data_IF_846943345174
#
_entry.id   IF_846943345174
#
_cell.length_a   1.000
_cell.length_b   1.000
_cell.length_c   1.000
_cell.angle_alpha   90.00
_cell.angle_beta   90.00
_cell.angle_gamma   90.00
#
_symmetry.space_group_name_H-M   'P 1'
#
loop_
_entity.id
_entity.type
_entity.pdbx_description
1 polymer ?
#
# COMPACT_ATOMS: atom_id res chain seq x y z
N UNK A 1 -3.24 -23.76 -22.49
CA UNK A 1 -2.52 -24.07 -21.19
C UNK A 1 -3.58 -25.27 -21.09
N UNK A 2 -3.21 -26.17 -20.27
CA UNK A 2 -3.95 -26.99 -19.39
C UNK A 2 -4.49 -26.79 -18.00
N UNK A 3 -5.75 -27.55 -17.79
CA UNK A 3 -6.19 -27.30 -16.53
C UNK A 3 -5.06 -27.21 -15.28
N UNK A 4 -4.04 -28.26 -15.50
CA UNK A 4 -2.81 -28.68 -14.84
C UNK A 4 -1.90 -27.40 -14.91
N UNK A 5 -1.73 -26.73 -15.83
CA UNK A 5 -1.02 -25.48 -16.27
C UNK A 5 -1.56 -24.02 -14.92
N UNK A 6 -2.94 -24.67 -15.56
CA UNK A 6 -3.44 -23.21 -14.97
C UNK A 6 -3.19 -23.20 -13.31
N UNK A 7 -3.54 -24.54 -13.07
CA UNK A 7 -3.86 -24.73 -11.25
C UNK A 7 -2.07 -24.53 -10.84
N UNK A 8 -0.69 -24.84 -11.48
CA UNK A 8 0.19 -24.49 -11.42
C UNK A 8 0.23 -23.16 -11.27
N UNK A 9 -0.30 -22.24 -12.11
CA UNK A 9 -0.21 -21.08 -12.01
C UNK A 9 -0.91 -20.17 -10.90
N UNK A 10 -2.39 -20.32 -10.50
CA UNK A 10 -2.78 -19.96 -9.21
C UNK A 10 -1.93 -20.57 -8.04
N UNK A 11 -0.86 -21.58 -7.76
CA UNK A 11 -0.70 -21.78 -6.93
C UNK A 11 0.97 -21.13 -6.39
N UNK A 12 1.41 -20.86 -7.99
CA UNK A 12 2.34 -20.22 -7.97
C UNK A 12 2.15 -18.61 -7.61
N UNK A 13 1.13 -17.93 -8.50
CA UNK A 13 0.78 -16.81 -7.82
C UNK A 13 0.48 -16.36 -6.44
N UNK A 14 -0.62 -17.23 -5.84
CA UNK A 14 -0.99 -17.29 -4.35
C UNK A 14 0.61 -16.99 -3.53
N UNK A 15 1.33 -17.92 -4.09
CA UNK A 15 2.71 -18.04 -2.93
C UNK A 15 3.48 -16.85 -3.32
N UNK A 16 3.82 -16.48 -4.41
CA UNK A 16 4.85 -14.98 -4.74
C UNK A 16 3.60 -13.78 -4.24
N UNK A 17 2.89 -13.66 -4.71
CA UNK A 17 2.08 -12.42 -4.35
C UNK A 17 0.73 -12.55 -3.47
N UNK A 18 0.69 -13.33 -2.83
CA UNK A 18 -0.93 -13.59 -2.51
C UNK A 18 -2.25 -13.28 -3.07
N UNK A 19 -1.90 -13.45 -4.43
CA UNK A 19 -3.66 -13.03 -5.76
C UNK A 19 -3.73 -14.46 -5.73
N UNK A 20 -4.62 -14.40 -5.61
CA UNK A 20 -5.88 -15.73 -5.67
C UNK A 20 -6.84 -15.72 -6.93
N UNK A 21 -6.22 -16.29 -7.46
CA UNK A 21 -7.17 -15.81 -9.20
C UNK A 21 -7.81 -17.08 -9.10
N UNK A 22 -9.43 -16.76 -9.33
CA UNK A 22 -10.42 -17.81 -9.54
C UNK A 22 -10.40 -18.78 -10.83
N UNK A 23 -11.00 -19.76 -10.85
CA UNK A 23 -10.85 -21.01 -12.12
C UNK A 23 -11.58 -20.25 -13.48
N UNK A 24 -12.62 -19.02 -13.06
CA UNK A 24 -13.11 -19.09 -14.19
C UNK A 24 -11.68 -17.33 -15.08
N UNK A 25 -10.95 -17.07 -14.15
CA UNK A 25 -10.19 -16.23 -14.60
C UNK A 25 -9.35 -16.65 -15.58
N UNK A 26 -9.01 -17.77 -16.04
CA UNK A 26 -7.88 -18.28 -17.07
C UNK A 26 -8.02 -17.78 -18.50
N UNK A 27 -8.97 -16.79 -18.93
CA UNK A 27 -8.48 -16.42 -20.07
C UNK A 27 -7.79 -15.05 -19.80
N UNK A 28 -7.99 -14.58 -18.38
CA UNK A 28 -6.86 -13.26 -18.06
C UNK A 28 -5.40 -13.72 -17.88
N UNK A 29 -5.48 -14.55 -17.27
CA UNK A 29 -4.02 -15.27 -17.36
C UNK A 29 -3.54 -15.72 -18.57
N UNK A 30 -3.87 -15.63 -19.63
CA UNK A 30 -3.93 -16.02 -20.88
C UNK A 30 -3.68 -14.78 -21.65
N UNK A 31 -4.26 -13.48 -21.68
CA UNK A 31 -4.31 -13.00 -22.12
C UNK A 31 -3.22 -11.78 -21.70
N UNK A 32 -3.24 -11.73 -20.33
CA UNK A 32 -1.87 -11.03 -19.68
C UNK A 32 -0.30 -11.65 -20.04
N UNK A 33 -0.14 -13.25 -19.90
CA UNK A 33 1.06 -13.86 -20.12
C UNK A 33 1.80 -14.18 -21.09
N UNK A 34 0.68 -14.35 -22.19
CA UNK A 34 1.32 -14.50 -23.41
C UNK A 34 2.44 -13.23 -24.02
N UNK A 35 1.91 -12.24 -23.87
CA UNK A 35 3.26 -10.69 -24.12
C UNK A 35 4.18 -11.33 -23.37
N UNK A 36 4.17 -11.88 -22.30
CA UNK A 36 5.37 -12.41 -21.34
C UNK A 36 5.83 -13.71 -21.60
N UNK A 37 5.05 -14.84 -22.30
CA UNK A 37 5.98 -15.93 -23.03
C UNK A 37 5.99 -15.37 -24.53
N UNK A 38 6.22 -14.37 -25.14
CA UNK A 38 6.55 -14.06 -26.11
C UNK A 38 7.60 -13.01 -26.14
N UNK A 39 8.15 -12.29 -25.23
CA UNK A 39 9.13 -11.63 -25.02
C UNK A 39 10.51 -12.64 -24.03
N UNK A 40 10.44 -13.53 -23.80
CA UNK A 40 11.28 -15.05 -23.81
C UNK A 40 11.36 -15.92 -24.97
N UNK A 41 11.03 -15.58 -25.84
CA UNK A 41 11.26 -16.62 -27.23
C UNK A 41 9.63 -17.94 -26.98
N UNK A 42 8.70 -17.77 -26.18
CA UNK A 42 8.21 -18.92 -25.47
C UNK A 42 7.02 -18.68 -26.89
N UNK A 43 6.70 -20.22 -28.02
CA UNK A 43 5.63 -20.04 -28.72
C UNK A 43 4.55 -20.13 -27.85
N UNK A 44 4.16 -20.86 -26.56
CA UNK A 44 2.88 -21.25 -25.78
C UNK A 44 3.19 -21.07 -24.27
N UNK A 45 1.97 -20.79 -23.99
CA UNK A 45 1.68 -20.82 -22.11
C UNK A 45 1.75 -21.90 -21.99
N UNK A 46 1.73 -22.83 -22.31
CA UNK A 46 2.75 -24.00 -21.89
C UNK A 46 4.06 -24.42 -21.61
N UNK A 47 4.70 -23.75 -22.69
CA UNK A 47 5.79 -23.35 -22.53
C UNK A 47 6.33 -22.45 -21.20
N UNK A 48 5.58 -21.19 -21.26
CA UNK A 48 6.04 -20.26 -19.90
C UNK A 48 5.73 -21.57 -19.14
N UNK A 49 4.93 -22.11 -18.99
CA UNK A 49 4.71 -23.41 -16.95
C UNK A 49 5.30 -24.57 -17.43
N UNK A 50 6.05 -24.57 -17.83
CA UNK A 50 7.44 -25.76 -18.15
C UNK A 50 8.22 -24.22 -17.59
N UNK A 51 8.83 -23.64 -18.18
CA UNK A 51 9.89 -22.89 -17.88
C UNK A 51 9.80 -22.16 -16.51
N UNK A 52 8.64 -21.95 -16.41
CA UNK A 52 8.59 -21.62 -14.43
C UNK A 52 8.62 -22.38 -13.66
N UNK A 53 8.22 -23.94 -13.71
CA UNK A 53 8.95 -25.05 -13.32
C UNK A 53 10.02 -25.63 -12.90
N UNK A 54 10.88 -25.45 -13.90
CA UNK A 54 12.25 -25.55 -13.90
C UNK A 54 13.36 -24.41 -13.41
N UNK A 55 12.65 -23.47 -12.99
CA UNK A 55 13.35 -22.05 -12.67
C UNK A 55 13.37 -21.92 -11.02
N UNK A 56 14.62 -20.68 -10.60
CA UNK A 56 14.16 -20.98 -9.30
C UNK A 56 13.13 -19.62 -8.91
N UNK A 57 12.78 -19.87 -7.50
CA UNK A 57 11.96 -18.71 -7.28
C UNK A 57 12.32 -17.09 -7.71
N UNK A 58 13.30 -16.82 -8.10
CA UNK A 58 13.40 -16.09 -7.66
C UNK A 58 13.96 -15.27 -9.34
N UNK A 59 13.61 -15.87 -10.05
CA UNK A 59 14.24 -16.21 -11.92
C UNK A 59 13.22 -14.96 -12.05
N UNK A 60 14.08 -14.10 -12.94
CA UNK A 60 13.54 -13.37 -13.66
C UNK A 60 12.63 -13.43 -14.29
N UNK A 61 11.91 -14.48 -14.84
CA UNK A 61 10.58 -15.23 -15.59
C UNK A 61 9.11 -15.04 -14.56
N UNK A 62 9.89 -15.68 -13.71
CA UNK A 62 8.88 -15.57 -12.31
C UNK A 62 8.36 -13.97 -11.68
N UNK A 63 9.21 -13.18 -11.55
CA UNK A 63 8.98 -11.92 -11.34
C UNK A 63 8.30 -11.46 -12.94
N UNK A 64 8.23 -11.37 -13.57
CA UNK A 64 7.87 -10.40 -14.77
C UNK A 64 6.30 -11.49 -14.76
N UNK A 65 6.17 -12.47 -14.50
CA UNK A 65 5.09 -13.54 -14.33
C UNK A 65 4.07 -13.22 -13.54
N UNK A 66 4.64 -13.00 -11.99
CA UNK A 66 3.90 -12.04 -11.30
C UNK A 66 3.42 -10.42 -11.35
N UNK A 67 4.20 -9.60 -12.09
CA UNK A 67 3.82 -8.36 -12.36
C UNK A 67 2.88 -8.23 -13.53
N UNK A 68 2.98 -8.60 -14.30
CA UNK A 68 2.27 -9.41 -15.73
C UNK A 68 0.61 -9.56 -15.08
N UNK A 69 0.53 -10.16 -13.96
CA UNK A 69 -0.45 -10.78 -12.85
C UNK A 69 -1.45 -9.94 -12.18
N UNK A 70 -0.58 -8.89 -11.70
CA UNK A 70 -1.09 -7.56 -10.90
C UNK A 70 -2.02 -6.97 -11.58
N UNK A 71 -2.81 -6.10 -10.76
CA UNK A 71 -3.92 -4.96 -11.32
C UNK A 71 -3.31 -3.67 -10.67
N UNK A 72 -2.84 -3.48 -11.48
CA UNK A 72 -1.92 -1.56 -11.01
C UNK A 72 -2.81 -0.75 -11.56
N UNK A 73 -4.41 -0.89 -11.14
CA UNK A 73 -5.99 0.14 -11.41
C UNK A 73 -5.26 1.21 -10.04
N UNK A 74 -5.52 2.64 -10.26
CA UNK A 74 -5.11 3.79 -9.59
C UNK A 74 -5.21 4.78 -10.64
N UNK A 75 -5.85 6.03 -9.27
CA UNK A 75 -6.13 7.10 -10.16
C UNK A 75 -6.12 8.28 -9.00
N UNK A 76 -5.79 9.85 -9.43
CA UNK A 76 -5.83 10.68 -8.01
C UNK A 76 -7.13 11.10 -7.30
N UNK A 77 -6.77 11.16 -6.06
CA UNK A 77 -7.78 11.19 -5.25
C UNK A 77 -9.39 10.26 -5.34
N UNK A 78 -8.18 9.03 -5.30
CA UNK A 78 -9.47 7.60 -5.50
C UNK A 78 -10.50 7.50 -4.55
N UNK A 79 -12.03 7.54 -4.70
CA UNK A 79 -13.04 7.59 -3.82
C UNK A 79 -13.50 8.47 -2.72
N UNK A 80 -11.93 9.98 -3.02
CA UNK A 80 -12.49 10.73 -2.44
C UNK A 80 -12.42 10.82 -0.97
N UNK A 81 -13.23 10.21 -0.03
CA UNK A 81 -13.17 9.83 1.90
C UNK A 81 -12.64 9.69 2.32
N UNK A 82 -11.21 9.22 1.74
CA UNK A 82 -10.29 8.70 2.29
C UNK A 82 -9.15 10.15 2.35
N UNK A 83 -9.04 10.86 1.40
CA UNK A 83 -8.78 11.59 1.46
C UNK A 83 -8.95 13.13 2.11
N UNK A 84 -10.52 12.96 2.20
CA UNK A 84 -10.96 13.64 3.25
C UNK A 84 -10.79 13.30 4.54
N UNK A 85 -10.90 12.11 5.15
CA UNK A 85 -10.17 12.09 6.19
C UNK A 85 -9.16 12.21 6.60
N UNK A 86 -8.29 12.17 5.18
CA UNK A 86 -6.73 12.54 6.42
C UNK A 86 -6.96 14.10 6.40
N UNK A 87 -7.37 14.98 5.51
CA UNK A 87 -7.53 16.25 6.19
C UNK A 87 -7.81 16.89 7.28
N UNK A 88 -9.55 16.31 6.90
CA UNK A 88 -10.50 16.79 8.48
C UNK A 88 -10.16 15.86 9.34
N UNK A 89 -9.57 14.95 10.00
CA UNK A 89 -9.55 13.83 10.85
C UNK A 89 -8.03 13.73 11.06
N UNK A 90 -7.61 12.73 10.29
CA UNK A 90 -6.21 11.92 10.37
C UNK A 90 -5.03 13.25 10.67
N UNK A 91 -4.79 13.72 10.03
CA UNK A 91 -3.66 15.24 9.75
C UNK A 91 -3.75 15.97 11.36
N UNK A 92 -5.03 16.57 11.51
CA UNK A 92 -5.52 17.29 13.01
C UNK A 92 -4.79 16.55 13.97
N UNK A 93 -5.45 14.74 13.96
CA UNK A 93 -5.28 14.52 15.09
C UNK A 93 -3.71 14.25 15.60
N UNK A 94 -3.00 13.92 14.36
CA UNK A 94 -1.38 13.62 14.18
C UNK A 94 -0.62 14.71 14.72
N UNK A 95 -0.94 15.80 14.23
CA UNK A 95 -0.32 17.00 14.47
C UNK A 95 -0.42 17.29 15.46
N UNK A 96 -1.49 17.23 16.26
CA UNK A 96 -1.53 17.60 17.92
C UNK A 96 -1.01 16.08 19.07
N UNK A 97 -1.01 14.75 18.56
CA UNK A 97 -0.61 13.98 18.98
C UNK A 97 1.12 14.48 18.80
N UNK A 98 1.67 14.97 18.11
CA UNK A 98 3.34 14.72 17.21
C UNK A 98 3.46 15.94 17.29
N UNK A 99 3.15 16.98 18.13
CA UNK A 99 3.06 18.21 18.61
C UNK A 99 4.92 18.73 18.55
N UNK A 100 5.71 18.00 20.01
CA UNK A 100 6.74 17.92 20.07
C UNK A 100 7.78 17.68 19.11
N UNK A 101 7.75 16.79 18.52
CA UNK A 101 8.01 15.53 17.40
C UNK A 101 8.22 16.10 16.13
N UNK A 102 7.38 16.94 16.16
CA UNK A 102 6.81 17.35 14.69
C UNK A 102 7.55 16.59 13.10
N UNK A 103 7.02 15.39 13.90
CA UNK A 103 7.42 14.16 12.53
C UNK A 103 6.09 12.98 12.92
N UNK A 104 5.56 13.22 11.34
CA UNK A 104 4.41 12.33 11.03
C UNK A 104 5.72 11.54 9.63
N UNK A 105 4.84 9.70 9.53
CA UNK A 105 5.37 8.84 8.71
C UNK A 105 3.91 8.36 8.28
N UNK A 106 3.85 8.29 7.05
CA UNK A 106 2.75 7.79 5.84
C UNK A 106 3.07 7.08 5.38
N UNK A 107 2.92 5.96 5.14
CA UNK A 107 3.43 4.72 4.48
C UNK A 107 1.92 3.93 3.32
N UNK A 108 2.03 3.98 1.90
CA UNK A 108 1.36 4.08 1.28
C UNK A 108 1.71 2.37 0.89
N UNK A 109 1.05 1.02 1.17
CA UNK A 109 1.61 -0.56 0.92
C UNK A 109 1.33 -0.57 -0.70
N UNK A 110 0.14 -0.44 -1.49
CA UNK A 110 0.30 -0.54 -2.42
C UNK A 110 0.23 0.41 -3.86
N UNK A 111 0.72 1.00 -3.70
CA UNK A 111 0.61 2.51 -4.84
C UNK A 111 0.48 2.87 -5.42
N UNK A 112 0.62 1.49 -6.82
CA UNK A 112 0.84 0.98 -8.11
C UNK A 112 1.78 2.15 -8.94
N UNK A 113 1.01 3.40 -10.06
CA UNK A 113 1.44 4.75 -10.65
C UNK A 113 2.02 5.46 -9.88
N UNK A 114 1.36 5.46 -8.53
CA UNK A 114 1.83 6.55 -7.41
C UNK A 114 0.90 7.89 -7.64
N UNK A 115 -0.63 7.50 -7.80
CA UNK A 115 -1.92 8.72 -7.80
C UNK A 115 -1.77 8.70 -6.40
N UNK A 116 -1.81 7.73 -5.64
CA UNK A 116 -2.18 7.48 -4.35
C UNK A 116 -1.36 8.72 -3.47
N UNK A 117 0.35 8.40 -3.38
CA UNK A 117 0.83 9.12 -2.45
C UNK A 117 1.15 10.19 -2.77
N UNK A 118 0.78 10.31 -4.28
CA UNK A 118 0.57 12.24 -4.78
C UNK A 118 -0.47 12.59 -4.57
N UNK A 119 -1.42 12.29 -3.95
CA UNK A 119 -2.41 12.85 -3.83
C UNK A 119 -2.66 12.93 -2.76
N UNK A 120 -1.67 12.30 -1.57
CA UNK A 120 -1.71 12.52 0.17
C UNK A 120 -0.52 14.05 0.08
N UNK A 121 0.53 14.03 -1.03
CA UNK A 121 1.76 15.00 -1.20
C UNK A 121 1.25 15.85 -1.35
N UNK A 122 -0.06 16.39 -2.54
CA UNK A 122 -0.61 17.38 -2.40
C UNK A 122 -1.63 18.08 -1.64
N UNK A 123 -2.13 17.06 -0.64
CA UNK A 123 -3.01 17.33 0.62
C UNK A 123 -2.31 18.00 1.39
N UNK A 124 -0.74 17.53 1.71
CA UNK A 124 -0.30 18.07 2.80
C UNK A 124 0.19 19.51 2.39
N UNK A 125 0.77 20.07 1.08
CA UNK A 125 1.22 21.27 0.52
C UNK A 125 -0.22 22.06 0.17
N UNK A 126 -1.28 21.02 0.26
CA UNK A 126 -2.58 21.89 1.17
C UNK A 126 -2.82 22.41 2.22
N UNK A 127 -2.33 22.04 3.01
CA UNK A 127 -2.43 21.96 4.41
C UNK A 127 -1.37 23.22 4.97
N UNK A 128 -0.34 23.19 4.01
CA UNK A 128 0.45 24.54 4.13
C UNK A 128 1.21 24.91 5.10
N UNK A 129 0.95 26.21 5.74
CA UNK A 129 1.53 27.05 6.97
C UNK A 129 1.33 26.01 8.20
N UNK A 130 1.03 25.48 8.09
CA UNK A 130 0.34 24.46 9.60
C UNK A 130 0.95 23.35 10.06
N UNK A 131 2.13 22.95 8.62
CA UNK A 131 3.11 21.73 9.11
C UNK A 131 4.56 22.73 8.75
N UNK A 132 4.73 23.99 8.90
CA UNK A 132 5.92 24.80 8.60
C UNK A 132 6.78 24.24 10.27
N UNK A 133 8.29 23.64 9.58
CA UNK A 133 9.05 23.12 10.60
C UNK A 133 8.82 21.59 10.46
N UNK A 134 7.69 21.18 10.20
CA UNK A 134 7.46 19.43 9.96
C UNK A 134 7.92 18.48 9.48
N UNK A 135 8.64 17.56 9.67
CA UNK A 135 9.20 16.23 8.81
C UNK A 135 7.92 15.18 8.56
N UNK A 136 7.10 15.60 7.53
CA UNK A 136 6.29 14.55 7.13
C UNK A 136 7.19 13.36 6.26
N UNK A 137 7.42 12.18 6.09
CA UNK A 137 7.85 11.16 4.93
C UNK A 137 6.62 10.19 4.60
N UNK A 138 6.37 10.46 3.29
CA UNK A 138 5.84 9.14 2.66
C UNK A 138 6.16 8.30 1.97
N UNK A 139 6.20 6.85 2.22
CA UNK A 139 6.70 5.70 2.06
C UNK A 139 6.12 5.15 1.15
N UNK A 140 5.93 5.10 -0.33
CA UNK A 140 5.15 4.56 -1.13
C UNK A 140 5.98 2.69 -1.52
N UNK A 141 5.16 1.56 -1.69
CA UNK A 141 5.69 0.35 -2.05
C UNK A 141 4.53 -0.11 -3.23
N UNK A 142 5.31 -0.98 -3.83
CA UNK A 142 4.43 -1.87 -4.37
C UNK A 142 5.40 -3.24 -4.88
N UNK A 143 4.55 -4.21 -5.48
CA UNK A 143 5.41 -5.32 -5.76
C UNK A 143 6.26 -5.62 -6.74
N UNK A 144 5.48 -4.55 -7.97
CA UNK A 144 5.66 -4.23 -9.34
C UNK A 144 6.84 -3.33 -9.45
N UNK A 145 8.19 -3.73 -10.02
CA UNK A 145 9.41 -2.47 -10.48
C UNK A 145 8.53 -1.68 -11.64
N UNK A 146 7.88 -2.15 -12.53
CA UNK A 146 7.56 -1.15 -13.66
C UNK A 146 6.64 -0.01 -13.01
N UNK A 147 5.60 -0.26 -12.88
CA UNK A 147 4.77 0.53 -11.55
C UNK A 147 5.40 1.55 -10.84
N UNK A 148 6.18 1.52 -10.52
CA UNK A 148 7.28 2.07 -9.52
C UNK A 148 8.18 2.81 -9.91
N UNK A 149 8.54 2.30 -11.34
CA UNK A 149 9.81 3.11 -12.26
C UNK A 149 8.55 4.27 -12.91
N UNK A 150 7.34 4.29 -13.16
CA UNK A 150 6.56 5.13 -13.65
C UNK A 150 5.97 6.30 -12.43
N UNK A 151 5.77 5.62 -11.42
CA UNK A 151 5.49 6.30 -10.29
C UNK A 151 6.72 7.15 -10.35
N UNK A 152 8.12 7.20 -9.80
CA UNK A 152 8.85 7.67 -9.86
C UNK A 152 9.05 8.83 -10.81
N UNK A 153 9.37 8.31 -12.01
CA UNK A 153 9.29 9.34 -13.33
C UNK A 153 8.11 10.58 -12.93
N UNK A 154 6.98 10.14 -12.16
CA UNK A 154 5.90 11.20 -12.37
C UNK A 154 5.25 11.92 -13.68
N UNK A 155 4.94 11.35 -14.27
CA UNK A 155 4.75 11.24 -15.80
C UNK A 155 3.26 10.62 -15.95
N UNK A 156 2.30 11.23 -16.35
CA UNK A 156 0.81 10.63 -16.87
C UNK A 156 0.41 11.38 -17.87
N UNK A 157 -0.31 10.97 -18.57
CA UNK A 157 -1.04 10.97 -19.86
C UNK A 157 -2.22 11.78 -19.59
N UNK A 158 -3.02 12.15 -20.42
CA UNK A 158 -4.05 13.32 -20.72
C UNK A 158 -4.87 12.50 -19.85
N UNK A 159 -5.85 11.44 -19.96
CA UNK A 159 -6.61 10.52 -19.45
C UNK A 159 -6.41 10.45 -18.00
N UNK A 160 -5.28 10.03 -17.21
CA UNK A 160 -4.77 9.78 -16.35
C UNK A 160 -5.19 10.96 -15.05
N UNK A 161 -4.82 12.33 -15.34
CA UNK A 161 -4.93 13.45 -14.93
C UNK A 161 -6.41 13.80 -14.55
N UNK A 162 -6.94 13.53 -15.68
CA UNK A 162 -8.32 13.94 -16.04
C UNK A 162 -9.48 12.83 -14.76
N UNK A 163 -8.67 11.51 -14.79
CA UNK A 163 -9.51 10.83 -13.92
C UNK A 163 -9.08 11.32 -12.60
N UNK A 164 -10.16 11.78 -11.49
CA UNK A 164 -10.09 12.56 -10.19
C UNK A 164 -9.16 13.62 -9.83
N UNK A 165 -8.44 13.83 -10.10
CA UNK A 165 -7.27 15.45 -9.83
C UNK A 165 -8.31 16.23 -10.15
N UNK A 166 -8.07 17.65 -9.38
CA UNK A 166 -8.99 18.72 -9.66
C UNK A 166 -8.28 19.51 -9.98
N UNK A 167 -9.15 20.19 -11.20
CA UNK A 167 -8.40 20.95 -12.30
C UNK A 167 -7.44 22.09 -11.57
N UNK A 168 -7.85 22.36 -9.93
CA UNK A 168 -6.97 23.43 -9.72
C UNK A 168 -5.71 22.85 -9.31
N UNK A 169 -5.31 21.27 -8.64
CA UNK A 169 -4.54 20.83 -8.19
C UNK A 169 -3.37 20.47 -9.33
N UNK A 170 -4.40 20.11 -10.73
CA UNK A 170 -3.21 20.03 -11.89
C UNK A 170 -2.76 21.23 -12.63
N UNK A 171 -3.51 21.92 -12.58
CA UNK A 171 -2.54 23.75 -13.01
C UNK A 171 -1.64 23.98 -11.77
N UNK A 172 -1.45 24.01 -10.38
CA UNK A 172 -1.03 24.06 -9.39
C UNK A 172 0.42 23.10 -9.03
N UNK A 173 0.56 21.66 -9.43
CA UNK A 173 1.12 20.88 -9.39
C UNK A 173 2.19 20.06 -10.82
N UNK A 174 1.58 20.63 -11.81
CA UNK A 174 1.52 19.82 -13.00
C UNK A 174 1.85 20.51 -13.96
N UNK A 175 2.87 20.12 -14.89
CA UNK A 175 3.41 21.00 -15.79
C UNK A 175 3.39 19.94 -17.40
N UNK A 176 2.70 20.46 -18.24
CA UNK A 176 2.94 19.83 -19.57
C UNK A 176 4.27 19.44 -20.21
N UNK A 177 4.60 18.19 -20.51
CA UNK A 177 5.47 17.83 -21.22
C UNK A 177 5.20 17.34 -22.30
N UNK A 178 5.73 18.31 -23.79
CA UNK A 178 4.63 16.93 -24.90
C UNK A 178 2.75 16.84 -24.61
N UNK A 179 2.37 15.76 -24.83
CA UNK A 179 1.60 15.76 -24.85
C UNK A 179 0.91 15.10 -23.15
N UNK A 180 2.32 14.27 -22.14
CA UNK A 180 2.37 14.12 -20.88
C UNK A 180 2.10 15.06 -19.84
N UNK A 181 1.68 14.96 -18.72
CA UNK A 181 2.17 15.87 -17.66
C UNK A 181 2.69 15.45 -16.44
N UNK A 182 3.90 16.33 -16.02
CA UNK A 182 4.72 15.55 -15.48
C UNK A 182 4.41 16.31 -13.65
N UNK A 183 4.22 15.55 -12.82
CA UNK A 183 4.28 16.03 -11.72
C UNK A 183 5.06 17.19 -10.86
N UNK A 184 5.19 18.23 -10.47
CA UNK A 184 6.27 19.23 -9.81
C UNK A 184 7.12 18.17 -8.72
N UNK A 185 8.58 18.55 -9.36
CA UNK A 185 9.82 18.04 -8.33
C UNK A 185 9.41 18.45 -6.95
N UNK A 186 9.04 19.20 -6.41
CA UNK A 186 8.53 19.23 -5.36
C UNK A 186 7.74 18.03 -4.32
N UNK A 187 6.42 17.77 -5.55
CA UNK A 187 5.78 16.85 -4.59
C UNK A 187 6.61 15.67 -4.84
N UNK A 188 7.43 15.76 -6.04
CA UNK A 188 7.87 14.03 -6.24
C UNK A 188 8.87 13.47 -5.79
N UNK A 189 9.31 14.66 -4.90
CA UNK A 189 10.38 14.63 -3.56
C UNK A 189 10.03 14.41 -1.99
N UNK A 190 8.84 14.24 -2.28
CA UNK A 190 7.87 14.06 -0.66
C UNK A 190 7.79 12.27 -1.01
N UNK A 191 7.99 11.71 -1.73
CA UNK A 191 7.72 10.59 -1.81
C UNK A 191 8.86 9.52 -2.53
N UNK A 192 9.09 8.15 -1.24
CA UNK A 192 10.32 7.34 -1.42
C UNK A 192 9.63 6.38 -1.62
N UNK A 193 10.02 5.94 -3.20
CA UNK A 193 9.43 5.01 -3.72
C UNK A 193 10.25 3.38 -3.35
N UNK A 194 9.57 2.33 -2.77
CA UNK A 194 10.53 0.74 -2.73
C UNK A 194 9.98 -0.18 -2.85
N UNK A 195 10.56 -1.45 -3.43
CA UNK A 195 9.91 -2.27 -4.14
C UNK A 195 9.63 -3.38 -2.53
N UNK A 196 8.55 -3.77 -2.72
CA UNK A 196 8.03 -4.32 -1.41
C UNK A 196 6.70 -5.67 -2.12
N UNK A 197 7.07 -6.79 -1.53
CA UNK A 197 6.29 -7.52 -1.34
C UNK A 197 5.30 -7.97 0.42
N UNK A 198 3.93 -7.12 0.00
CA UNK A 198 3.14 -7.50 1.53
C UNK A 198 3.32 -8.87 2.13
N UNK A 199 3.81 -10.08 1.55
CA UNK A 199 4.33 -11.40 2.13
C UNK A 199 5.45 -11.52 2.91
N UNK A 200 6.24 -10.63 2.60
CA UNK A 200 7.87 -10.39 3.05
C UNK A 200 7.25 -9.52 4.04
N UNK A 201 8.57 -9.96 5.33
CA UNK A 201 8.61 -8.82 6.12
C UNK A 201 8.76 -7.64 5.92
N UNK A 202 8.28 -6.61 6.90
CA UNK A 202 8.32 -5.44 6.51
C UNK A 202 8.68 -4.39 7.62
N UNK A 203 9.13 -5.23 9.21
CA UNK A 203 9.60 -5.09 10.18
C UNK A 203 10.84 -4.00 9.82
N UNK A 204 11.56 -3.86 9.01
CA UNK A 204 12.81 -2.96 9.06
C UNK A 204 11.96 -1.76 7.91
N UNK A 205 11.23 -0.84 7.99
CA UNK A 205 10.73 -0.23 7.23
C UNK A 205 10.41 1.04 8.36
N UNK A 206 10.15 0.51 9.68
CA UNK A 206 10.02 1.22 11.24
C UNK A 206 8.31 1.29 11.38
N UNK A 207 7.83 2.31 12.09
CA UNK A 207 6.74 2.69 12.28
C UNK A 207 6.31 3.69 11.74
N UNK A 208 4.73 3.57 11.52
CA UNK A 208 4.14 4.58 10.43
C UNK A 208 3.00 5.22 11.20
N UNK A 209 2.89 6.21 11.59
CA UNK A 209 1.70 7.01 12.04
C UNK A 209 0.83 6.91 11.30
N UNK A 210 0.20 6.88 9.60
CA UNK A 210 -0.72 6.84 9.27
C UNK A 210 -0.15 5.57 7.70
N UNK A 211 -1.06 4.31 7.47
CA UNK A 211 -1.03 3.41 6.84
C UNK A 211 -2.37 3.59 5.77
N UNK A 212 -2.08 4.01 4.26
CA UNK A 212 -3.13 3.51 3.63
C UNK A 212 -2.49 1.73 2.83
N UNK A 213 -3.67 1.24 3.06
CA UNK A 213 -3.82 -0.24 2.87
C UNK A 213 -5.05 -0.40 1.63
N UNK A 214 -4.83 0.16 0.49
CA UNK A 214 -6.31 0.14 -0.06
C UNK A 214 -6.03 -0.71 -1.31
N UNK A 215 -7.51 -1.33 -1.82
CA UNK A 215 -7.48 -2.12 -2.80
C UNK A 215 -6.28 -2.86 -3.11
N UNK A 216 -5.91 -4.01 -2.56
CA UNK A 216 -4.84 -4.78 -2.32
C UNK A 216 -5.19 -5.99 -2.03
N UNK A 217 -5.91 -5.81 -0.81
CA UNK A 217 -6.60 -7.02 0.57
C UNK A 217 -7.67 -8.02 -0.28
N UNK A 218 -8.01 -6.91 -1.33
CA UNK A 218 -9.60 -7.77 -2.10
C UNK A 218 -8.73 -9.35 -2.87
N UNK A 219 -7.41 -9.35 -3.10
CA UNK A 219 -6.89 -9.93 -4.09
C UNK A 219 -6.51 -11.13 -3.19
N UNK A 220 -6.22 -10.71 -2.06
CA UNK A 220 -5.77 -12.13 -1.03
C UNK A 220 -6.79 -13.16 -0.26
N UNK A 221 -6.45 -14.42 -0.26
CA UNK A 221 -7.26 -15.22 0.83
C UNK A 221 -7.44 -14.15 1.99
N UNK A 222 -8.23 -15.05 2.74
CA UNK A 222 -8.60 -14.70 4.21
C UNK A 222 -7.55 -14.71 4.87
N UNK A 223 -6.50 -15.89 5.38
CA UNK A 223 -5.41 -15.98 6.02
C UNK A 223 -4.38 -15.43 5.47
N UNK A 224 -4.21 -15.02 4.43
CA UNK A 224 -3.23 -13.77 4.14
C UNK A 224 -3.83 -12.28 4.08
N UNK A 225 -4.75 -11.75 4.29
CA UNK A 225 -5.36 -10.63 4.67
C UNK A 225 -5.02 -10.48 6.31
N UNK A 226 -5.51 -11.75 7.04
CA UNK A 226 -5.57 -11.58 8.60
C UNK A 226 -3.95 -11.22 9.02
N UNK A 227 -3.27 -11.87 8.36
CA UNK A 227 -1.38 -12.40 8.57
C UNK A 227 -0.92 -10.76 8.37
N UNK A 228 -1.60 -9.92 7.29
CA UNK A 228 -1.18 -8.66 6.59
C UNK A 228 -1.22 -7.74 7.43
N UNK A 229 -2.50 -7.76 8.09
CA UNK A 229 -3.21 -6.73 8.97
C UNK A 229 -2.94 -6.87 10.52
N UNK A 230 -2.25 -8.36 10.62
CA UNK A 230 -1.82 -7.96 12.25
C UNK A 230 -0.09 -7.66 12.16
N UNK A 231 0.76 -7.51 10.87
CA UNK A 231 1.52 -7.52 10.70
C UNK A 231 1.89 -5.68 10.61
N UNK A 232 1.02 -5.05 9.70
CA UNK A 232 0.63 -3.55 9.64
C UNK A 232 0.31 -2.94 11.11
N UNK A 233 -0.53 -3.62 12.01
CA UNK A 233 -0.85 -3.54 13.28
C UNK A 233 0.40 -3.09 14.20
N UNK A 234 1.50 -3.89 14.30
CA UNK A 234 2.98 -3.98 14.85
C UNK A 234 3.51 -3.01 14.28
N UNK A 235 3.34 -2.27 12.89
CA UNK A 235 4.16 -1.04 12.31
C UNK A 235 3.56 0.46 12.77
N UNK A 236 1.89 0.06 13.49
CA UNK A 236 1.81 1.09 13.83
C UNK A 236 1.86 1.53 15.82
N UNK A 237 1.34 2.83 15.71
CA UNK A 237 1.64 3.38 17.26
C UNK A 237 -0.01 3.16 17.56
N UNK A 238 -0.31 2.91 18.73
CA UNK A 238 -1.64 3.32 19.37
C UNK A 238 -3.14 4.15 19.14
N UNK A 239 -1.79 5.34 18.52
CA UNK A 239 -2.86 6.40 18.28
C UNK A 239 -2.90 6.54 16.57
N UNK A 240 -2.52 5.35 15.81
CA UNK A 240 -2.14 5.81 14.68
C UNK A 240 -3.35 5.25 13.52
N UNK A 241 -3.63 5.53 12.41
CA UNK A 241 -4.40 4.99 11.56
C UNK A 241 -4.26 4.25 10.72
N UNK A 242 -5.15 3.59 10.19
CA UNK A 242 -4.86 2.42 9.03
C UNK A 242 -6.21 3.18 8.05
N UNK A 243 -6.55 2.80 6.81
CA UNK A 243 -7.23 3.46 5.75
C UNK A 243 -7.10 2.10 4.57
N UNK A 244 -8.49 1.73 4.24
CA UNK A 244 -8.52 0.50 3.52
C UNK A 244 -9.59 1.08 2.34
N UNK A 245 -9.40 0.35 0.93
CA UNK A 245 -10.38 0.90 -0.02
C UNK A 245 -12.04 0.14 0.61
N UNK A 246 -12.74 0.81 -0.22
CA UNK A 246 -14.59 1.06 0.19
C UNK A 246 -14.93 -0.66 0.22
N UNK A 247 -14.38 -1.85 -0.69
CA UNK A 247 -14.72 -2.98 -0.38
C UNK A 247 -13.83 -3.59 0.33
N UNK A 248 -12.56 -3.24 1.35
CA UNK A 248 -11.76 -4.25 2.50
C UNK A 248 -12.31 -3.64 3.99
N UNK A 249 -12.60 -4.43 4.35
CA UNK A 249 -12.36 -4.29 6.11
C UNK A 249 -11.77 -5.62 7.12
N UNK A 250 -11.75 -4.60 8.10
CA UNK A 250 -11.13 -5.71 9.39
C UNK A 250 -11.91 -6.13 10.04
N UNK A 251 -13.71 -5.98 9.97
CA UNK A 251 -14.53 -6.51 10.82
C UNK A 251 -14.43 -8.05 10.39
N UNK A 252 -14.58 -9.05 11.59
CA UNK A 252 -14.85 -10.49 11.21
C UNK A 252 -13.33 -11.05 11.35
N UNK A 253 -12.26 -10.29 10.37
CA UNK A 253 -10.72 -10.49 10.31
C UNK A 253 -9.83 -10.68 11.37
N UNK A 254 -10.11 -9.87 12.09
CA UNK A 254 -8.79 -9.07 12.85
C UNK A 254 -9.36 -8.50 14.03
N UNK A 255 -8.42 -8.53 15.55
CA UNK A 255 -9.17 -8.13 16.28
C UNK A 255 -7.78 -6.73 16.52
N UNK A 256 -7.07 -6.94 15.65
CA UNK A 256 -5.07 -6.13 15.90
C UNK A 256 -6.21 -4.47 15.45
N UNK A 257 -7.27 -3.98 14.49
CA UNK A 257 -7.57 -2.76 14.61
C UNK A 257 -9.44 -2.97 15.23
N UNK A 258 -10.21 -1.96 15.44
CA UNK A 258 -11.52 -1.18 15.22
C UNK A 258 -11.64 -0.54 14.12
N UNK A 259 -13.04 0.32 13.72
CA UNK A 259 -13.32 0.68 13.11
C UNK A 259 -13.73 2.61 13.89
N UNK A 260 -13.40 3.31 13.09
CA UNK A 260 -13.33 4.41 13.55
C UNK A 260 -14.96 4.98 13.46
N UNK A 261 -15.89 5.23 14.63
CA UNK A 261 -17.18 5.75 14.43
C UNK A 261 -17.36 6.56 13.73
N UNK A 262 -18.35 6.59 12.47
CA UNK A 262 -18.75 7.55 11.78
C UNK A 262 -18.15 7.84 10.12
N UNK A 263 -16.69 7.07 10.72
CA UNK A 263 -15.63 6.77 9.70
C UNK A 263 -15.24 5.61 8.42
N UNK A 264 -16.38 5.54 7.48
CA UNK A 264 -16.29 4.05 7.04
C UNK A 264 -14.47 4.23 6.25
N UNK A 265 -14.16 2.98 6.49
CA UNK A 265 -12.40 2.82 5.53
C UNK A 265 -11.82 3.18 6.48
N UNK A 266 -12.03 3.71 8.00
CA UNK A 266 -10.73 4.67 8.72
C UNK A 266 -10.54 3.64 9.56
N UNK A 267 -9.31 3.32 10.17
CA UNK A 267 -9.61 2.45 11.51
C UNK A 267 -8.17 2.44 12.41
N UNK A 268 -8.54 2.39 13.78
CA UNK A 268 -7.39 2.55 14.52
C UNK A 268 -6.86 1.01 15.11
N UNK A 269 -5.44 0.96 15.59
CA UNK A 269 -4.90 0.12 16.30
C UNK A 269 -6.13 -0.13 17.56
N UNK A 270 -6.62 -1.77 17.83
CA UNK A 270 -6.97 -2.06 18.70
C UNK A 270 -6.01 -2.24 20.01
N UNK A 271 -5.59 -1.77 20.64
CA UNK A 271 -4.64 -1.66 21.87
C UNK A 271 -5.20 -2.25 22.74
N UNK A 272 -5.23 -3.56 23.28
CA UNK A 272 -5.65 -3.94 24.87
C UNK A 272 -5.07 -2.72 25.65
N UNK A 273 -6.40 -2.15 26.55
CA UNK A 273 -6.12 -1.86 27.98
C UNK A 273 -4.97 -2.04 28.46
N UNK A 274 -4.05 -1.71 28.53
CA UNK A 274 -2.66 -2.31 29.75
C UNK A 274 -3.53 -1.71 31.12
N UNK A 275 -3.91 -3.21 31.72
CA UNK A 275 -4.39 -3.03 32.72
C UNK A 275 -2.74 -2.51 33.33
N UNK A 276 -3.38 -1.71 34.70
CA UNK A 276 -2.31 -0.91 35.12
C UNK A 276 -1.83 -2.56 36.32
N UNK A 277 -0.09 -2.54 36.20
CA UNK A 277 0.44 -3.31 37.05
C UNK A 277 0.27 -2.89 38.75
N UNK A 278 -0.54 -3.88 39.29
CA UNK A 278 -0.51 -2.73 40.52
C UNK A 278 0.73 -2.67 40.72
N UNK A 279 1.42 -1.88 41.81
CA UNK A 279 2.09 -1.70 42.34
C UNK A 279 2.85 -2.51 43.75
N UNK A 280 3.54 -2.75 43.00
CA UNK A 280 4.43 -3.82 43.81
C UNK A 280 4.89 -2.91 45.03
N UNK A 281 4.22 -4.22 46.28
CA UNK A 281 3.99 -3.77 47.66
C UNK A 281 5.61 -3.93 47.68
N UNK A 282 6.35 -2.62 47.94
CA UNK A 282 8.02 -2.93 48.07
C UNK A 282 8.22 -2.98 49.91
N UNK A 283 8.57 -4.22 50.31
CA UNK A 283 8.11 -4.43 51.67
C UNK A 283 9.33 -3.67 52.10
N UNK A 284 9.03 -2.64 53.30
CA UNK A 284 10.25 -2.01 54.11
C UNK A 284 10.79 -3.12 55.20
N UNK A 285 12.05 -3.00 55.14
CA UNK A 285 12.65 -4.01 55.51
C UNK A 285 12.96 -3.16 56.43
N UNK A 286 12.46 -2.97 57.69
CA UNK A 286 13.38 -1.78 58.70
C UNK A 286 14.02 -2.90 58.95
N UNK A 287 15.72 -2.44 59.31
CA UNK A 287 16.42 -2.26 60.37
C UNK A 287 16.57 -1.77 61.32
N UNK A 288 16.55 -3.14 62.42
CA UNK A 288 16.11 -3.09 64.01
C UNK A 288 17.69 -2.97 64.41
N UNK A 289 18.36 -2.06 64.87
CA UNK A 289 19.94 -2.19 65.68
C UNK A 289 20.98 -3.12 65.90
#
# INVERSE_FOLDING_TARGET
>A
MTPQDFDFLRQLLRQRSGLVLSAEKQYLAESRLLPVARKHGLGSLGELVERLKAATFTAPIGVEVVEAMTTNESFFFRDKIPFEHFRDTIMPALMAARAREKRIRIWCTACATGQEPYSLAMGLKTIGPSLAGWKVEIVATDISHEVLAKAKAGIYNQFEVQRGLPIQSLVKFFAQVGEAWQIAPEIRGMVQFRQLNLLNDFASLGTFDLVFCRNVLIYFDQETKVDVLNRLARQMPADGFLVLGAAETVVGLTEAFKPMPERRGLYVPNTPAVKPTPASNVLKFALKA
#
